data_IF_203800115764
#
_entry.id   IF_203800115764
#
_cell.length_a   1.000
_cell.length_b   1.000
_cell.length_c   1.000
_cell.angle_alpha   90.00
_cell.angle_beta   90.00
_cell.angle_gamma   90.00
#
_symmetry.space_group_name_H-M   'P 1'
#
loop_
_entity.id
_entity.type
_entity.pdbx_description
1 polymer ?
#
# COMPACT_ATOMS: atom_id res chain seq x y z
N UNK A 1 -11.03 -22.45 6.11
CA UNK A 1 -10.84 -22.83 4.66
C UNK A 1 -12.46 -23.56 4.19
N UNK A 2 -12.94 -22.71 3.34
CA UNK A 2 -14.50 -23.46 2.63
C UNK A 2 -14.04 -23.59 1.10
N UNK A 3 -14.42 -24.31 0.83
CA UNK A 3 -14.11 -24.87 -1.10
C UNK A 3 -15.59 -25.12 -1.23
N UNK A 4 -16.18 -24.18 -2.17
CA UNK A 4 -17.13 -23.79 -2.72
C UNK A 4 -17.27 -25.24 -4.11
N UNK A 5 -16.20 -25.52 -4.69
CA UNK A 5 -15.74 -26.41 -5.54
C UNK A 5 -14.59 -26.04 -5.67
N UNK A 6 -13.30 -27.18 -6.43
CA UNK A 6 -12.33 -27.18 -6.53
C UNK A 6 -11.43 -26.29 -7.01
N UNK A 7 -12.25 -25.06 -7.84
CA UNK A 7 -11.52 -24.16 -7.91
C UNK A 7 -11.64 -22.98 -7.44
N UNK A 8 -12.87 -22.77 -6.28
CA UNK A 8 -13.60 -21.77 -5.69
C UNK A 8 -13.12 -21.51 -4.52
N UNK A 9 -12.42 -21.11 -3.22
CA UNK A 9 -11.97 -20.87 -2.12
C UNK A 9 -12.29 -19.74 -1.89
N UNK A 10 -12.32 -20.27 -0.74
CA UNK A 10 -12.37 -18.86 1.05
C UNK A 10 -11.73 -19.61 1.65
N UNK A 11 -10.69 -18.66 1.73
CA UNK A 11 -10.07 -18.87 3.20
C UNK A 11 -9.92 -17.80 4.20
N UNK A 12 -10.43 -18.21 5.33
CA UNK A 12 -10.38 -17.15 6.56
C UNK A 12 -9.90 -17.63 7.74
N UNK A 13 -8.60 -16.72 8.16
CA UNK A 13 -8.08 -16.88 9.18
C UNK A 13 -7.94 -16.13 9.98
N UNK A 14 -7.79 -16.50 11.37
CA UNK A 14 -7.73 -15.37 12.52
C UNK A 14 -6.35 -15.89 12.87
N UNK A 15 -5.50 -14.58 13.37
CA UNK A 15 -4.32 -14.70 14.35
C UNK A 15 -3.92 -13.68 15.12
N UNK A 16 -3.35 -14.09 16.04
CA UNK A 16 -2.62 -13.41 17.10
C UNK A 16 -1.08 -13.29 17.56
N UNK A 17 -0.34 -12.44 17.88
CA UNK A 17 0.75 -12.25 18.07
C UNK A 17 1.06 -11.15 19.27
N UNK A 18 2.09 -11.52 19.67
CA UNK A 18 2.55 -10.13 21.11
C UNK A 18 3.83 -10.40 20.76
N UNK A 19 4.28 -8.80 21.00
CA UNK A 19 5.57 -8.77 20.97
C UNK A 19 6.60 -7.90 22.17
N UNK A 20 7.16 -8.06 22.94
CA UNK A 20 7.68 -7.38 23.93
C UNK A 20 8.55 -6.34 23.59
N UNK A 21 8.31 -5.33 24.55
CA UNK A 21 9.49 -3.57 24.11
C UNK A 21 10.37 -4.64 23.74
N UNK A 22 11.72 -3.24 23.51
CA UNK A 22 13.12 -3.78 23.42
C UNK A 22 13.25 -3.35 24.20
N UNK A 23 14.75 -3.51 24.35
CA UNK A 23 15.66 -3.32 25.47
C UNK A 23 16.11 -1.90 25.77
N UNK A 24 16.39 -1.06 24.35
CA UNK A 24 16.76 -0.15 24.44
C UNK A 24 15.06 1.18 24.54
N UNK A 25 13.73 0.61 24.40
CA UNK A 25 12.50 1.27 24.97
C UNK A 25 12.17 1.11 25.88
N UNK A 26 12.63 0.30 26.66
CA UNK A 26 12.69 -0.01 28.34
C UNK A 26 13.73 0.56 29.31
N UNK A 27 14.61 0.87 28.74
CA UNK A 27 16.02 1.35 29.37
C UNK A 27 15.84 3.00 29.74
N UNK A 28 15.64 3.60 31.17
CA UNK A 28 15.43 5.07 31.80
C UNK A 28 16.67 5.67 31.23
N UNK A 29 17.47 5.15 30.32
CA UNK A 29 18.50 6.25 30.04
C UNK A 29 18.22 7.06 28.83
N UNK A 30 18.95 8.61 29.19
CA UNK A 30 18.89 9.59 27.87
C UNK A 30 19.88 9.29 26.95
N UNK A 31 19.55 8.75 25.84
CA UNK A 31 20.79 8.85 24.60
C UNK A 31 20.71 10.36 24.47
N UNK A 32 21.85 11.04 24.47
CA UNK A 32 22.42 12.50 24.07
C UNK A 32 22.88 12.36 22.99
N UNK A 33 23.08 11.08 22.63
CA UNK A 33 24.43 10.69 21.15
C UNK A 33 24.28 12.07 20.12
N UNK A 34 22.66 12.62 20.03
CA UNK A 34 22.51 13.57 19.01
C UNK A 34 22.00 14.54 20.14
N UNK A 35 22.44 16.18 20.09
CA UNK A 35 22.33 17.25 20.75
C UNK A 35 20.83 17.87 20.54
N UNK A 36 20.26 17.71 19.32
CA UNK A 36 18.92 17.90 19.01
C UNK A 36 17.96 17.03 19.07
N UNK A 37 18.22 15.92 19.53
CA UNK A 37 17.14 14.66 19.69
C UNK A 37 17.58 13.96 21.28
N UNK A 38 16.57 14.02 22.03
CA UNK A 38 16.82 13.10 23.19
C UNK A 38 16.26 12.02 22.93
N UNK A 39 16.79 11.07 23.08
CA UNK A 39 15.50 9.65 23.35
C UNK A 39 15.82 9.06 25.35
N UNK A 40 14.33 8.75 25.50
CA UNK A 40 14.38 8.41 26.59
C UNK A 40 13.37 6.96 26.95
N UNK A 41 14.00 5.63 27.50
CA UNK A 41 13.21 4.78 27.20
C UNK A 41 12.44 4.78 28.45
N UNK A 42 10.49 4.14 28.65
CA UNK A 42 10.17 3.52 29.21
C UNK A 42 9.98 2.48 30.23
N UNK A 43 10.28 2.03 31.05
CA UNK A 43 9.83 0.97 31.82
C UNK A 43 8.84 0.74 32.07
N UNK A 44 7.87 1.29 31.79
CA UNK A 44 6.30 0.97 32.47
C UNK A 44 5.72 0.36 30.45
N UNK A 45 6.88 0.21 29.70
CA UNK A 45 5.83 -0.78 28.76
C UNK A 45 5.14 -1.90 28.64
N UNK A 46 4.32 -1.82 28.31
CA UNK A 46 3.64 -3.76 28.38
C UNK A 46 3.43 -4.02 26.76
N UNK A 47 3.86 -5.27 26.60
CA UNK A 47 3.83 -6.01 25.48
C UNK A 47 2.74 -5.41 24.27
N UNK A 48 3.37 -5.59 23.51
CA UNK A 48 1.86 -5.18 22.69
C UNK A 48 1.32 -6.57 22.00
N UNK A 49 -0.02 -6.37 21.99
CA UNK A 49 -0.75 -7.96 21.71
C UNK A 49 -1.73 -7.47 20.19
N UNK A 50 -1.09 -7.88 19.13
CA UNK A 50 -1.82 -7.60 17.72
C UNK A 50 -3.34 -9.24 17.52
N UNK A 51 -4.38 -8.79 16.68
CA UNK A 51 -5.20 -9.47 16.16
C UNK A 51 -5.17 -9.05 14.74
N UNK A 52 -5.20 -10.37 14.07
CA UNK A 52 -5.12 -10.17 12.60
C UNK A 52 -6.41 -11.17 11.56
N UNK A 53 -6.88 -10.41 11.22
CA UNK A 53 -7.95 -11.08 10.35
C UNK A 53 -8.01 -11.14 8.89
N UNK A 54 -7.81 -12.49 8.50
CA UNK A 54 -6.93 -12.32 6.79
C UNK A 54 -8.20 -13.26 6.09
N UNK A 55 -9.03 -12.87 4.73
CA UNK A 55 -10.10 -13.37 3.98
C UNK A 55 -9.06 -13.42 2.98
N UNK A 56 -8.95 -14.39 2.40
CA UNK A 56 -8.56 -15.07 0.82
C UNK A 56 -9.50 -15.69 -0.33
N UNK A 57 -10.13 -14.71 -1.15
CA UNK A 57 -11.10 -15.57 -1.82
C UNK A 57 -9.97 -15.98 -3.48
N UNK A 58 -10.54 -17.17 -3.99
CA UNK A 58 -9.54 -17.36 -5.57
C UNK A 58 -10.55 -17.78 -6.25
N UNK A 59 -11.09 -17.82 -7.35
CA UNK A 59 -11.57 -18.82 -8.27
C UNK A 59 -11.27 -18.85 -9.38
N UNK A 60 -10.85 -19.78 -9.74
CA UNK A 60 -10.20 -20.20 -11.33
C UNK A 60 -11.43 -20.78 -11.83
N UNK A 61 -11.73 -20.45 -13.15
CA UNK A 61 -12.55 -20.95 -14.13
C UNK A 61 -11.75 -21.82 -15.32
N UNK A 62 -11.65 -23.08 -15.75
CA UNK A 62 -10.55 -23.84 -16.66
C UNK A 62 -10.97 -23.99 -17.89
N UNK A 63 -12.37 -23.68 -18.29
CA UNK A 63 -12.91 -23.65 -19.59
C UNK A 63 -12.81 -22.44 -20.48
N UNK A 64 -12.81 -21.37 -19.75
CA UNK A 64 -12.59 -20.03 -19.67
C UNK A 64 -11.50 -19.20 -19.82
N UNK A 65 -10.64 -19.57 -18.53
CA UNK A 65 -9.23 -19.26 -18.16
C UNK A 65 -9.57 -17.61 -17.19
N UNK A 66 -10.95 -17.92 -17.17
CA UNK A 66 -10.96 -16.71 -16.01
C UNK A 66 -10.17 -17.06 -14.78
N UNK A 67 -9.77 -15.79 -13.89
CA UNK A 67 -8.71 -16.18 -12.64
C UNK A 67 -9.72 -14.70 -12.13
N UNK A 68 -9.82 -14.70 -10.62
CA UNK A 68 -10.93 -13.64 -9.94
C UNK A 68 -9.67 -13.83 -8.73
N UNK A 69 -9.43 -12.73 -8.39
CA UNK A 69 -8.50 -12.87 -6.70
C UNK A 69 -8.92 -11.80 -5.73
N UNK A 70 -9.12 -12.03 -4.44
CA UNK A 70 -10.02 -10.94 -3.45
C UNK A 70 -9.35 -11.48 -2.71
N UNK A 71 -8.57 -10.47 -1.50
CA UNK A 71 -7.94 -10.39 -0.39
C UNK A 71 -8.04 -9.53 0.80
N UNK A 72 -8.61 -9.64 2.18
CA UNK A 72 -8.85 -8.56 2.73
C UNK A 72 -8.03 -9.08 4.16
N UNK A 73 -7.21 -7.66 4.52
CA UNK A 73 -6.40 -7.88 5.79
C UNK A 73 -6.97 -6.68 6.64
N UNK A 74 -7.36 -7.01 7.98
CA UNK A 74 -7.61 -6.11 9.53
C UNK A 74 -6.61 -6.90 10.55
N UNK A 75 -5.79 -5.72 10.81
CA UNK A 75 -4.97 -5.75 12.00
C UNK A 75 -5.66 -4.47 12.65
N UNK A 76 -5.65 -5.10 13.99
CA UNK A 76 -5.87 -4.34 15.41
C UNK A 76 -4.82 -4.56 16.44
N UNK A 77 -4.39 -3.19 16.82
CA UNK A 77 -3.34 -3.86 18.22
C UNK A 77 -3.28 -2.83 19.06
N UNK A 78 -3.36 -4.09 20.44
CA UNK A 78 -3.45 -3.36 21.75
C UNK A 78 -2.06 -3.41 21.94
N UNK A 79 -2.24 -2.32 23.47
CA UNK A 79 -1.09 -1.19 23.80
C UNK A 79 -0.05 -1.24 22.45
N UNK A 80 -0.03 -0.50 21.55
CA UNK A 80 0.28 -0.59 20.63
C UNK A 80 1.97 0.52 20.84
N UNK A 81 2.92 0.21 20.64
CA UNK A 81 4.04 1.04 21.03
C UNK A 81 4.34 2.54 20.34
N UNK A 82 3.48 3.64 20.42
CA UNK A 82 4.08 4.77 19.67
C UNK A 82 4.75 5.86 19.99
N UNK A 83 4.91 6.89 19.52
CA UNK A 83 5.99 8.00 20.18
C UNK A 83 5.33 9.00 20.99
N UNK A 84 6.17 9.32 21.90
CA UNK A 84 5.32 10.70 22.95
C UNK A 84 6.50 11.16 22.24
N UNK A 85 6.87 12.55 21.45
CA UNK A 85 7.52 13.66 21.40
C UNK A 85 6.89 15.03 21.50
N UNK A 86 8.12 15.78 22.39
CA UNK A 86 7.88 16.98 22.84
C UNK A 86 9.12 17.95 22.97
N UNK A 87 9.26 18.72 22.81
CA UNK A 87 9.89 20.53 22.98
C UNK A 87 10.37 20.61 24.22
N UNK A 88 11.70 20.50 24.24
CA UNK A 88 12.20 21.34 25.62
C UNK A 88 11.73 22.94 25.37
N UNK A 89 12.53 23.64 26.55
CA UNK A 89 12.86 24.72 26.64
C UNK A 89 13.89 25.60 26.08
N UNK A 90 14.88 24.91 24.96
CA UNK A 90 15.72 25.06 24.51
C UNK A 90 15.78 24.55 23.03
N UNK A 91 14.21 23.98 22.32
CA UNK A 91 14.02 23.56 21.13
C UNK A 91 14.71 22.35 20.85
N UNK A 92 14.89 21.31 21.71
CA UNK A 92 15.55 19.81 21.43
C UNK A 92 13.88 19.14 21.28
N UNK A 93 14.02 18.01 20.16
CA UNK A 93 12.99 16.91 20.51
C UNK A 93 13.63 16.09 21.30
N UNK A 94 12.52 15.67 22.39
CA UNK A 94 12.21 14.30 23.50
C UNK A 94 11.46 13.58 22.91
N UNK A 95 11.50 12.32 22.60
CA UNK A 95 11.03 11.19 22.83
C UNK A 95 11.34 9.73 23.44
N UNK A 96 9.85 9.78 23.53
CA UNK A 96 9.70 8.55 24.70
C UNK A 96 8.68 7.60 23.85
N UNK A 97 9.41 6.33 24.06
CA UNK A 97 8.10 5.51 23.39
C UNK A 97 7.13 4.97 24.81
N UNK A 98 5.58 4.95 24.24
CA UNK A 98 4.40 4.87 25.05
C UNK A 98 3.46 3.75 24.42
N UNK A 99 2.38 3.34 25.44
CA UNK A 99 1.60 2.04 24.75
C UNK A 99 0.15 3.35 24.51
N UNK A 100 -0.08 2.72 23.51
CA UNK A 100 -1.56 3.35 22.80
C UNK A 100 -2.84 1.84 22.21
N UNK A 101 -4.00 2.88 22.61
CA UNK A 101 -4.96 2.05 21.77
C UNK A 101 -5.47 2.58 20.60
N UNK A 102 -5.87 1.63 19.53
CA UNK A 102 -6.83 2.22 18.67
C UNK A 102 -6.37 2.40 17.28
N UNK A 103 -4.94 1.35 17.40
CA UNK A 103 -3.98 1.71 16.33
C UNK A 103 -4.42 0.57 15.02
N UNK A 104 -4.50 0.22 14.28
CA UNK A 104 -4.92 -0.96 13.22
C UNK A 104 -4.90 0.08 11.53
N UNK A 105 -4.85 -1.39 11.15
CA UNK A 105 -5.19 -1.37 9.46
C UNK A 105 -5.83 -2.01 8.65
N UNK A 106 -6.03 -1.83 7.91
CA UNK A 106 -6.79 -2.59 6.88
C UNK A 106 -6.01 -2.48 5.27
N UNK A 107 -6.64 -3.44 5.07
CA UNK A 107 -5.65 -3.94 3.19
C UNK A 107 -6.89 -4.59 2.91
N UNK A 108 -7.17 -4.27 1.47
CA UNK A 108 -7.87 -4.76 0.74
C UNK A 108 -7.33 -4.81 -1.19
N UNK A 109 -8.12 -6.04 -1.77
CA UNK A 109 -7.65 -5.97 -2.93
C UNK A 109 -8.38 -6.50 -3.66
N UNK A 110 -8.64 -6.21 -5.29
CA UNK A 110 -9.65 -7.35 -5.92
C UNK A 110 -8.58 -7.45 -7.22
N UNK A 111 -8.87 -7.90 -8.04
CA UNK A 111 -8.49 -8.28 -9.16
C UNK A 111 -9.41 -9.48 -10.05
N UNK A 112 -9.47 -8.86 -11.60
CA UNK A 112 -9.81 -10.57 -12.19
C UNK A 112 -9.26 -10.15 -13.81
N UNK A 113 -8.92 -11.67 -14.06
CA UNK A 113 -8.45 -11.41 -15.52
C UNK A 113 -9.80 -12.49 -16.20
N UNK A 114 -10.08 -12.02 -17.02
CA UNK A 114 -11.27 -12.10 -17.86
C UNK A 114 -10.53 -12.28 -19.21
N UNK A 115 -10.45 -13.51 -19.99
CA UNK A 115 -9.97 -13.74 -21.01
C UNK A 115 -11.58 -13.95 -21.91
N UNK A 116 -11.62 -13.11 -23.50
CA UNK A 116 -12.68 -13.54 -24.48
C UNK A 116 -11.51 -14.04 -25.42
N UNK A 117 -12.95 -14.17 -26.60
CA UNK A 117 -12.28 -14.72 -28.09
C UNK A 117 -10.84 -15.67 -28.09
N UNK A 118 -11.24 -16.65 -27.41
CA UNK A 118 -10.50 -17.94 -27.43
C UNK A 118 -9.10 -17.13 -26.84
N UNK A 119 -9.20 -16.44 -25.85
CA UNK A 119 -7.93 -15.96 -25.09
C UNK A 119 -6.88 -14.96 -25.99
N UNK A 120 -7.87 -14.64 -26.79
CA UNK A 120 -6.66 -13.12 -27.82
C UNK A 120 -7.24 -12.01 -27.25
N UNK A 121 -8.35 -11.69 -26.38
CA UNK A 121 -8.71 -10.50 -25.74
C UNK A 121 -8.49 -10.89 -24.42
N UNK A 122 -7.76 -9.77 -23.73
CA UNK A 122 -7.96 -10.21 -21.69
C UNK A 122 -7.99 -8.55 -21.10
N UNK A 123 -9.09 -9.09 -20.47
CA UNK A 123 -9.88 -7.20 -19.41
C UNK A 123 -8.94 -7.93 -18.30
N UNK A 124 -8.44 -6.84 -17.42
CA UNK A 124 -7.69 -7.36 -15.99
C UNK A 124 -8.27 -6.41 -15.21
N UNK A 125 -9.35 -5.72 -14.92
CA UNK A 125 -9.77 -4.52 -13.24
C UNK A 125 -8.79 -4.93 -12.37
N UNK A 126 -8.13 -4.33 -11.79
CA UNK A 126 -7.90 -4.48 -10.18
C UNK A 126 -8.05 -3.34 -9.49
N UNK A 127 -8.28 -3.66 -8.00
CA UNK A 127 -8.30 -2.28 -7.04
C UNK A 127 -7.35 -3.08 -6.03
N UNK A 128 -6.57 -2.34 -5.42
CA UNK A 128 -6.16 -2.05 -4.10
C UNK A 128 -6.34 -0.90 -3.01
N UNK A 129 -6.65 -1.04 -1.84
CA UNK A 129 -6.75 -0.23 -1.04
C UNK A 129 -6.19 -0.51 0.48
N UNK A 130 -5.62 0.45 1.09
CA UNK A 130 -4.60 0.66 2.69
C UNK A 130 -5.42 1.31 3.04
N UNK A 131 -5.56 1.24 4.80
CA UNK A 131 -6.17 2.58 5.67
C UNK A 131 -5.41 2.29 7.02
N UNK A 132 -4.33 2.92 7.17
CA UNK A 132 -3.52 3.23 8.09
C UNK A 132 -4.28 3.89 9.31
N UNK A 133 -4.61 4.19 10.81
CA UNK A 133 -4.72 4.48 11.73
C UNK A 133 -4.01 4.45 12.89
N UNK A 134 -3.20 5.06 12.93
CA UNK A 134 -2.11 5.26 14.39
C UNK A 134 -2.09 6.33 14.84
N UNK A 135 -1.85 6.52 16.59
CA UNK A 135 -2.12 6.98 17.32
C UNK A 135 -0.42 7.80 17.90
N UNK A 136 0.05 8.93 17.94
CA UNK A 136 1.08 9.34 19.05
C UNK A 136 0.40 10.53 19.94
N UNK A 137 1.66 11.25 21.04
CA UNK A 137 1.95 11.75 21.32
C UNK A 137 2.59 13.01 20.77
N UNK A 138 2.19 14.81 21.33
CA UNK A 138 2.74 15.68 20.37
C UNK A 138 2.65 16.89 21.03
N UNK A 139 3.75 17.25 22.54
CA UNK A 139 3.53 18.02 23.51
C UNK A 139 2.17 17.71 24.68
N UNK A 140 2.28 15.99 24.65
CA UNK A 140 0.99 15.71 25.52
C UNK A 140 -0.23 15.84 24.80
N UNK A 141 -0.68 15.99 23.96
CA UNK A 141 -1.83 16.23 22.77
C UNK A 141 -1.70 15.14 22.06
N UNK A 142 -2.71 14.48 22.07
CA UNK A 142 -3.05 12.90 20.87
C UNK A 142 -3.24 13.07 19.91
N UNK A 143 -2.43 12.61 19.04
CA UNK A 143 -2.15 12.99 17.27
C UNK A 143 -3.11 11.42 16.57
N UNK A 144 -3.98 11.65 16.25
CA UNK A 144 -4.74 10.79 15.25
C UNK A 144 -4.48 11.18 13.64
N UNK A 145 -3.60 10.17 13.13
CA UNK A 145 -2.94 9.77 12.08
C UNK A 145 -3.61 8.60 10.80
N UNK A 146 -4.16 9.48 9.77
CA UNK A 146 -4.85 8.38 8.94
C UNK A 146 -4.10 8.73 7.67
N UNK A 147 -4.11 7.20 7.03
CA UNK A 147 -3.67 7.71 5.64
C UNK A 147 -4.46 6.71 5.01
N UNK A 148 -4.92 6.85 4.02
CA UNK A 148 -5.61 6.28 2.45
C UNK A 148 -4.59 6.23 1.54
N UNK A 149 -4.45 5.35 0.94
CA UNK A 149 -3.73 4.77 -0.29
C UNK A 149 -5.04 3.87 -1.29
N UNK A 150 -4.97 4.06 -2.10
CA UNK A 150 -6.24 3.38 -2.97
C UNK A 150 -5.11 3.60 -4.81
N UNK A 151 -5.74 2.15 -5.44
CA UNK A 151 -5.37 1.95 -6.79
C UNK A 151 -6.20 1.10 -7.59
N UNK A 152 -5.90 1.79 -8.61
CA UNK A 152 -6.91 1.37 -9.57
C UNK A 152 -6.75 1.05 -11.10
N UNK A 153 -6.92 0.43 -11.43
CA UNK A 153 -6.08 -0.42 -12.74
C UNK A 153 -6.88 -0.90 -13.65
N UNK A 154 -7.20 -0.74 -14.66
CA UNK A 154 -7.22 -1.48 -15.90
C UNK A 154 -6.55 -1.95 -16.28
N UNK A 155 -6.47 -3.30 -17.07
CA UNK A 155 -5.42 -3.59 -18.25
C UNK A 155 -6.25 -4.12 -19.58
N UNK A 156 -5.94 -3.97 -20.39
CA UNK A 156 -6.11 -4.81 -21.66
C UNK A 156 -5.29 -4.88 -22.53
N UNK A 157 -5.42 -6.37 -23.12
CA UNK A 157 -4.34 -7.23 -23.72
C UNK A 157 -4.73 -7.70 -25.12
N UNK A 158 -4.11 -7.86 -25.84
CA UNK A 158 -4.14 -8.28 -26.87
C UNK A 158 -3.37 -9.30 -26.93
N UNK A 159 -3.15 -10.45 -27.14
CA UNK A 159 -2.44 -12.01 -27.45
C UNK A 159 -3.07 -12.87 -28.79
N UNK A 160 -2.21 -12.29 -29.97
CA UNK A 160 -2.40 -13.27 -31.19
C UNK A 160 -0.90 -13.92 -31.58
N UNK A 161 -0.63 -14.54 -31.95
CA UNK A 161 0.63 -15.46 -32.35
C UNK A 161 1.77 -14.52 -32.76
N UNK A 162 1.61 -13.61 -33.02
CA UNK A 162 2.65 -12.65 -33.71
C UNK A 162 2.92 -11.65 -33.64
N UNK A 163 1.53 -10.99 -32.61
CA UNK A 163 1.34 -9.87 -31.96
C UNK A 163 1.01 -9.72 -30.67
N UNK A 164 1.51 -9.29 -29.66
CA UNK A 164 1.24 -8.91 -28.22
C UNK A 164 1.14 -7.68 -27.76
N UNK A 165 -0.09 -7.07 -27.54
CA UNK A 165 -0.34 -5.40 -27.02
C UNK A 165 -0.91 -5.36 -26.10
N UNK A 166 -0.87 -3.95 -25.82
CA UNK A 166 -1.82 -4.02 -24.09
C UNK A 166 -1.34 -2.19 -24.13
N UNK A 167 -2.59 -1.92 -23.07
CA UNK A 167 -2.86 -0.69 -22.95
C UNK A 167 -3.68 -0.81 -21.21
N UNK A 168 -2.72 -0.20 -20.34
CA UNK A 168 -3.15 -0.38 -18.97
C UNK A 168 -3.42 0.93 -18.58
N UNK A 169 -4.52 1.23 -18.01
CA UNK A 169 -4.81 2.37 -17.79
C UNK A 169 -4.45 2.38 -15.62
N UNK A 170 -3.88 3.51 -15.12
CA UNK A 170 -4.19 3.61 -13.74
C UNK A 170 -4.24 4.49 -12.39
N UNK A 171 -4.87 4.47 -11.80
CA UNK A 171 -5.05 5.82 -11.10
C UNK A 171 -5.15 5.61 -9.61
N UNK A 172 -3.95 5.90 -9.44
CA UNK A 172 -3.30 5.84 -7.41
C UNK A 172 -3.79 7.16 -7.09
N UNK A 173 -4.55 7.56 -5.41
CA UNK A 173 -5.23 7.89 -4.50
C UNK A 173 -4.28 8.06 -3.54
N UNK A 174 -3.78 9.00 -2.67
CA UNK A 174 -3.15 8.96 -1.48
C UNK A 174 -3.57 10.41 -0.48
N UNK A 175 -4.20 9.78 0.47
CA UNK A 175 -4.83 11.39 1.40
C UNK A 175 -3.78 10.39 2.99
N UNK A 176 -2.84 11.31 3.59
CA UNK A 176 -2.40 11.50 4.76
C UNK A 176 -3.47 12.63 5.70
N UNK A 177 -3.71 12.49 7.02
CA UNK A 177 -4.80 13.47 7.28
C UNK A 177 -3.55 13.36 9.34
N UNK A 178 -3.78 14.26 10.09
CA UNK A 178 -2.97 14.36 10.81
C UNK A 178 -4.17 15.22 12.12
N UNK A 179 -4.62 15.15 13.06
CA UNK A 179 -5.47 15.68 13.79
C UNK A 179 -4.88 16.97 14.07
N UNK A 180 -3.40 17.03 14.60
CA UNK A 180 -2.70 18.26 14.98
C UNK A 180 -2.20 19.31 13.59
N UNK A 181 -2.21 18.56 12.69
CA UNK A 181 -1.67 19.84 11.50
C UNK A 181 -2.48 19.20 10.32
N UNK A 182 -4.10 20.13 10.65
CA UNK A 182 -5.20 19.80 9.53
C UNK A 182 -4.56 20.72 8.06
N UNK A 183 -3.64 21.72 8.37
CA UNK A 183 -3.36 22.44 7.37
C UNK A 183 -2.04 21.46 5.78
N UNK A 184 -1.55 20.54 6.31
CA UNK A 184 -0.78 19.25 6.08
C UNK A 184 -1.62 18.42 5.36
N UNK A 185 -2.99 18.22 5.47
CA UNK A 185 -3.62 16.96 4.70
C UNK A 185 -4.10 17.64 3.60
N UNK A 186 -3.37 17.39 2.13
CA UNK A 186 -3.20 17.98 0.93
C UNK A 186 -3.57 16.46 0.42
N UNK A 187 -4.80 15.23 -0.31
CA UNK A 187 -4.68 14.58 -0.74
C UNK A 187 -4.30 14.46 -1.73
N UNK A 188 -3.57 13.82 -2.89
CA UNK A 188 -3.35 13.50 -4.34
C UNK A 188 -3.20 12.93 -4.89
N UNK A 189 -3.57 12.57 -6.31
CA UNK A 189 -3.69 11.54 -7.04
C UNK A 189 -2.45 11.28 -8.55
N UNK A 190 -2.52 10.41 -8.95
CA UNK A 190 -1.50 9.87 -9.96
C UNK A 190 -2.60 9.49 -10.75
N UNK A 191 -2.05 9.79 -12.11
CA UNK A 191 -3.43 8.95 -13.38
C UNK A 191 -2.12 8.71 -14.23
N UNK A 192 -2.02 7.31 -14.55
CA UNK A 192 -1.13 6.91 -15.90
C UNK A 192 -1.92 5.86 -16.59
N UNK A 193 -1.21 6.25 -17.93
CA UNK A 193 -1.67 5.23 -18.93
C UNK A 193 -0.35 4.79 -19.88
N UNK A 194 -0.10 3.19 -19.86
CA UNK A 194 1.18 2.82 -20.62
C UNK A 194 0.44 1.95 -21.75
N UNK A 195 1.20 2.13 -22.71
CA UNK A 195 1.07 1.25 -23.76
C UNK A 195 1.92 0.13 -24.25
N UNK A 196 2.47 -0.71 -24.75
CA UNK A 196 3.20 -1.38 -25.06
C UNK A 196 2.44 -2.46 -26.52
N UNK A 197 3.42 -2.63 -27.37
CA UNK A 197 3.28 -3.75 -28.89
C UNK A 197 4.37 -4.14 -28.69
N UNK A 198 4.32 -5.84 -28.63
CA UNK A 198 5.57 -6.47 -29.39
C UNK A 198 5.02 -7.16 -30.47
N UNK A 199 6.02 -7.27 -31.18
CA UNK A 199 5.54 -7.55 -33.13
C UNK A 199 6.75 -9.25 -33.09
N UNK A 200 6.35 -10.21 -33.68
CA UNK A 200 7.80 -11.26 -33.74
C UNK A 200 7.64 -11.58 -35.41
N UNK A 201 8.80 -11.08 -36.22
CA UNK A 201 8.84 -10.79 -37.37
C UNK A 201 9.73 -12.07 -37.62
N UNK A 202 9.60 -12.42 -39.14
CA UNK A 202 10.34 -13.74 -40.09
C UNK A 202 12.14 -13.29 -39.30
N UNK A 203 12.40 -14.64 -39.54
CA UNK A 203 14.34 -14.82 -38.73
C UNK A 203 14.20 -14.49 -37.68
N UNK A 204 13.68 -14.77 -36.45
CA UNK A 204 13.46 -13.90 -34.93
C UNK A 204 14.10 -13.20 -34.91
N UNK A 205 13.69 -11.55 -35.82
CA UNK A 205 13.21 -10.80 -35.32
C UNK A 205 12.18 -10.19 -34.54
N UNK A 206 12.17 -8.79 -33.45
CA UNK A 206 11.46 -8.73 -32.46
C UNK A 206 11.40 -7.02 -32.87
N UNK A 207 10.35 -6.65 -32.83
CA UNK A 207 10.18 -5.41 -32.64
C UNK A 207 9.64 -5.06 -31.35
N UNK A 208 10.08 -4.62 -30.64
CA UNK A 208 9.25 -3.93 -29.02
C UNK A 208 8.83 -2.65 -28.53
N UNK A 209 8.00 -2.02 -28.50
CA UNK A 209 7.82 -0.70 -28.06
C UNK A 209 7.02 -0.21 -26.76
N UNK A 210 7.00 0.51 -26.18
CA UNK A 210 6.41 0.73 -24.44
C UNK A 210 6.38 2.61 -24.81
N UNK A 211 5.12 2.75 -23.96
CA UNK A 211 4.97 4.46 -23.56
C UNK A 211 4.38 4.40 -22.46
N UNK A 212 4.46 5.07 -21.68
CA UNK A 212 4.22 5.43 -20.35
C UNK A 212 3.63 7.07 -20.24
N UNK A 213 2.63 7.25 -20.40
CA UNK A 213 2.49 9.10 -20.18
C UNK A 213 1.56 9.19 -18.37
N UNK A 214 2.33 9.60 -17.30
CA UNK A 214 1.81 9.85 -16.15
C UNK A 214 1.60 11.52 -15.86
N UNK A 215 0.51 11.40 -15.44
CA UNK A 215 -0.39 13.18 -14.75
C UNK A 215 -0.06 12.86 -13.37
N UNK A 216 0.21 14.13 -12.62
CA UNK A 216 0.20 14.02 -11.18
C UNK A 216 -0.58 15.33 -11.03
N UNK A 217 -1.85 15.07 -10.01
CA UNK A 217 -2.38 16.41 -9.41
C UNK A 217 -1.45 16.89 -8.68
N UNK A 218 -1.68 18.08 -8.26
CA UNK A 218 -1.33 19.50 -7.85
C UNK A 218 -0.79 18.86 -6.00
N UNK A 219 0.21 18.95 -5.72
CA UNK A 219 0.82 18.71 -4.62
C UNK A 219 1.69 20.07 -3.78
N UNK A 220 2.27 21.30 -4.81
CA UNK A 220 2.58 22.31 -4.50
C UNK A 220 3.17 22.63 -5.67
N UNK A 221 3.49 24.41 -5.76
CA UNK A 221 4.19 25.07 -6.64
C UNK A 221 5.40 24.37 -6.93
N UNK A 222 5.29 23.95 -8.57
CA UNK A 222 6.60 23.96 -9.25
C UNK A 222 6.87 22.13 -9.24
N UNK A 223 5.88 21.37 -8.18
CA UNK A 223 6.22 19.61 -8.75
C UNK A 223 5.24 18.95 -9.22
N UNK A 224 4.21 19.51 -10.50
CA UNK A 224 3.38 18.91 -11.12
C UNK A 224 4.03 18.94 -12.33
N UNK A 225 5.08 17.43 -12.62
CA UNK A 225 5.31 17.59 -13.55
C UNK A 225 4.61 16.47 -14.74
N UNK A 226 3.71 16.54 -15.39
CA UNK A 226 3.63 15.55 -16.53
C UNK A 226 4.78 15.17 -17.64
N UNK A 227 4.66 13.84 -17.55
CA UNK A 227 6.13 13.27 -18.53
C UNK A 227 5.63 11.93 -19.31
N UNK A 228 6.10 12.15 -20.50
CA UNK A 228 6.11 10.56 -20.97
C UNK A 228 7.56 10.14 -21.57
N UNK A 229 7.38 8.87 -20.76
CA UNK A 229 8.75 7.90 -21.66
C UNK A 229 8.61 7.10 -22.07
N UNK A 230 9.16 6.85 -23.53
CA UNK A 230 8.86 6.04 -24.58
C UNK A 230 10.02 5.05 -24.86
N UNK A 231 10.09 3.61 -24.94
CA UNK A 231 10.94 2.92 -25.30
C UNK A 231 10.66 2.58 -26.83
N UNK A 232 11.58 2.24 -27.38
CA UNK A 232 11.53 1.09 -28.71
C UNK A 232 12.74 0.49 -28.65
N UNK A 233 12.82 -1.26 -29.22
CA UNK A 233 13.81 -2.43 -29.78
C UNK A 233 13.88 -2.68 -30.58
N UNK A 234 14.91 -3.29 -31.40
CA UNK A 234 14.18 -4.40 -32.45
C UNK A 234 15.48 -5.23 -32.24
#
# INVERSE_FOLDING_TARGET
RYKFSDNKVLDVKYTTSSQNPTISQLQPVRDNSNPNFINIGNPNLLPTFMHSINLNFNSWKSISGKYTWMGLTYNYTNNDIATSTSYDSIGRTVSQAINVNGNYNFNGYFGTSMPFFSKKFEVGPNLWTSYTQNKSLINGLENNTQDIRSNVSLDLRLNFEKVNAGVSGNYSYNSAYSSLNNKSNTPYSTQSVSGFINIKLPKNFNIESDANYTINSKRSNGYNINYLVWNASL
#
